data_IF_123766536559
#
_entry.id   IF_123766536559
#
_cell.length_a   1.000
_cell.length_b   1.000
_cell.length_c   1.000
_cell.angle_alpha   90.00
_cell.angle_beta   90.00
_cell.angle_gamma   90.00
#
_symmetry.space_group_name_H-M   'P 1'
#
loop_
_entity.id
_entity.type
_entity.pdbx_description
1 polymer ?
#
# COMPACT_ATOMS: atom_id res chain seq x y z
N UNK A 1 -26.98 20.90 9.90
CA UNK A 1 -25.22 20.55 10.40
C UNK A 1 -24.61 22.01 10.85
N UNK A 2 -24.10 21.76 11.98
CA UNK A 2 -22.55 22.45 12.41
C UNK A 2 -21.98 23.27 11.59
N UNK A 3 -21.11 24.21 11.75
CA UNK A 3 -19.94 25.12 10.59
C UNK A 3 -18.93 23.92 10.89
N UNK A 4 -18.68 22.86 12.13
CA UNK A 4 -17.33 22.93 12.32
C UNK A 4 -17.37 21.23 11.60
N UNK A 5 -18.58 20.45 11.32
CA UNK A 5 -18.97 19.27 10.65
C UNK A 5 -18.89 19.35 9.40
N UNK A 6 -19.70 20.54 8.85
CA UNK A 6 -19.76 21.05 7.49
C UNK A 6 -18.43 21.36 6.55
N UNK A 7 -17.08 21.87 7.69
CA UNK A 7 -16.08 21.87 7.51
C UNK A 7 -15.35 20.72 7.30
N UNK A 8 -15.27 19.82 8.30
CA UNK A 8 -14.83 18.69 8.01
C UNK A 8 -15.54 17.64 7.09
N UNK A 9 -16.52 17.83 6.59
CA UNK A 9 -17.20 17.21 5.82
C UNK A 9 -17.07 17.27 4.15
N UNK A 10 -16.46 18.82 3.62
CA UNK A 10 -15.97 19.33 2.80
C UNK A 10 -14.66 19.25 2.61
N UNK A 11 -14.04 19.21 3.95
CA UNK A 11 -12.52 18.74 3.30
C UNK A 11 -12.07 17.46 3.42
N UNK A 12 -13.09 16.29 4.08
CA UNK A 12 -12.94 15.28 3.68
C UNK A 12 -13.39 14.95 2.21
N UNK A 13 -14.07 15.31 1.31
CA UNK A 13 -14.91 15.43 0.04
C UNK A 13 -13.57 15.68 -1.00
N UNK A 14 -12.65 16.74 -0.74
CA UNK A 14 -12.00 17.33 -0.94
C UNK A 14 -10.22 16.34 -0.89
N UNK A 15 -10.62 15.64 0.01
CA UNK A 15 -9.32 14.66 0.41
C UNK A 15 -9.56 13.95 -0.83
N UNK A 16 -10.77 13.11 -1.06
CA UNK A 16 -11.36 11.82 -1.78
C UNK A 16 -10.88 12.47 -3.64
N UNK A 17 -11.65 13.62 -3.54
CA UNK A 17 -10.77 14.16 -5.10
C UNK A 17 -9.28 14.12 -5.09
N UNK A 18 -8.61 14.96 -4.19
CA UNK A 18 -7.36 15.25 -4.40
C UNK A 18 -6.74 13.98 -4.43
N UNK A 19 -6.83 12.76 -4.24
CA UNK A 19 -6.10 11.14 -3.90
C UNK A 19 -6.60 10.73 -5.50
N UNK A 20 -7.43 11.52 -6.00
CA UNK A 20 -7.88 10.93 -7.40
C UNK A 20 -8.36 8.91 -7.44
N UNK A 21 -8.38 8.42 -6.16
CA UNK A 21 -9.34 7.32 -5.72
C UNK A 21 -10.43 7.42 -5.35
N UNK A 22 -11.53 6.09 -5.97
CA UNK A 22 -12.86 6.25 -6.05
C UNK A 22 -13.11 6.12 -4.07
N UNK A 23 -14.45 6.51 -3.39
CA UNK A 23 -14.35 7.18 -1.79
C UNK A 23 -14.22 5.99 -1.26
N UNK A 24 -14.78 4.34 -2.09
CA UNK A 24 -14.38 3.46 -1.32
C UNK A 24 -12.92 2.92 -0.92
N UNK A 25 -11.86 3.06 -2.43
CA UNK A 25 -10.80 2.64 -2.37
C UNK A 25 -9.94 3.85 -0.99
N UNK A 26 -10.39 5.37 -1.16
CA UNK A 26 -10.01 5.95 -0.21
C UNK A 26 -10.16 5.84 1.05
N UNK A 27 -11.74 5.04 1.37
CA UNK A 27 -11.69 4.51 2.59
C UNK A 27 -10.98 3.74 3.18
N UNK A 28 -10.23 2.35 2.45
CA UNK A 28 -9.16 1.73 2.34
C UNK A 28 -8.31 1.98 3.01
N UNK A 29 -7.63 3.06 1.80
CA UNK A 29 -6.32 3.49 2.15
C UNK A 29 -6.49 4.03 3.13
N UNK A 30 -7.20 4.80 4.23
CA UNK A 30 -7.32 5.14 5.53
C UNK A 30 -7.23 4.34 6.73
N UNK A 31 -7.30 3.04 6.50
CA UNK A 31 -7.86 1.87 7.21
C UNK A 31 -9.36 2.16 8.06
N UNK A 32 -10.15 2.43 7.30
CA UNK A 32 -11.43 2.23 7.13
C UNK A 32 -12.08 1.60 6.32
N UNK A 33 -13.87 1.04 6.75
CA UNK A 33 -14.98 0.77 6.00
C UNK A 33 -15.38 2.05 5.19
N UNK A 34 -15.81 1.65 3.80
CA UNK A 34 -16.53 2.50 3.19
C UNK A 34 -17.93 3.24 3.72
N UNK A 35 -18.95 1.97 4.05
CA UNK A 35 -19.81 2.57 5.52
C UNK A 35 -19.49 4.00 5.95
N UNK A 36 -18.02 3.46 7.18
CA UNK A 36 -17.73 4.08 8.10
C UNK A 36 -17.82 5.65 7.95
N UNK A 37 -16.86 5.41 6.49
CA UNK A 37 -16.38 6.68 5.82
C UNK A 37 -17.18 7.79 5.17
N UNK A 38 -18.22 6.93 4.56
CA UNK A 38 -19.68 8.12 4.05
C UNK A 38 -20.51 8.65 5.35
N UNK A 39 -20.12 7.79 6.77
CA UNK A 39 -20.87 8.81 8.12
C UNK A 39 -19.83 9.79 8.13
N UNK A 40 -18.75 9.72 8.11
CA UNK A 40 -17.62 10.82 8.18
C UNK A 40 -17.90 11.75 7.55
N UNK A 41 -18.01 11.77 6.10
CA UNK A 41 -18.66 12.46 4.84
C UNK A 41 -20.06 13.37 5.36
N UNK A 42 -21.34 12.27 5.55
CA UNK A 42 -22.18 12.97 5.92
C UNK A 42 -22.55 13.69 7.41
N UNK A 43 -21.77 13.82 8.13
CA UNK A 43 -21.56 14.28 9.56
C UNK A 43 -22.13 13.74 10.35
N UNK A 44 -22.94 12.79 9.88
CA UNK A 44 -23.54 11.67 11.12
C UNK A 44 -22.29 11.09 12.15
N UNK A 45 -21.13 11.26 11.80
CA UNK A 45 -20.44 10.59 12.79
C UNK A 45 -19.20 11.60 12.70
N UNK A 46 -18.40 11.90 13.73
CA UNK A 46 -17.24 12.62 13.81
C UNK A 46 -15.87 11.84 13.68
N UNK A 47 -15.14 12.32 12.85
CA UNK A 47 -14.08 11.62 12.86
C UNK A 47 -13.15 11.95 14.04
N UNK A 48 -11.89 11.26 14.32
CA UNK A 48 -11.22 11.73 15.28
C UNK A 48 -10.13 13.05 14.73
N UNK A 49 -9.57 13.41 15.15
CA UNK A 49 -8.73 14.72 14.48
C UNK A 49 -7.56 14.30 14.33
N UNK A 50 -7.02 12.37 14.85
CA UNK A 50 -5.80 12.03 13.69
C UNK A 50 -6.41 11.20 12.44
N UNK A 51 -7.42 10.94 12.51
CA UNK A 51 -8.40 10.10 11.22
C UNK A 51 -8.37 11.42 10.17
N UNK A 52 -9.01 12.26 10.52
CA UNK A 52 -8.70 13.86 9.57
C UNK A 52 -7.76 14.28 9.20
N UNK A 53 -6.18 14.30 10.30
CA UNK A 53 -5.42 14.39 9.48
C UNK A 53 -4.45 13.80 8.67
N UNK A 54 -4.68 12.74 8.99
CA UNK A 54 -4.07 11.23 8.20
C UNK A 54 -4.85 11.60 6.89
N UNK A 55 -6.16 11.67 6.62
CA UNK A 55 -6.87 11.56 5.44
C UNK A 55 -6.40 13.19 4.73
N UNK A 56 -5.74 14.35 5.15
CA UNK A 56 -4.92 15.20 4.60
C UNK A 56 -3.90 15.07 3.62
N UNK A 57 -3.11 14.34 4.61
CA UNK A 57 -1.79 14.35 4.34
C UNK A 57 -1.36 12.65 3.44
N UNK A 58 -1.97 11.81 3.59
CA UNK A 58 -2.12 11.10 2.49
C UNK A 58 -3.04 11.12 1.00
N UNK A 59 -4.28 12.34 1.11
CA UNK A 59 -4.86 12.59 -0.03
C UNK A 59 -3.67 13.65 -0.95
N UNK A 60 -3.02 14.45 -0.13
CA UNK A 60 -1.80 15.16 -0.74
C UNK A 60 -0.73 14.26 -1.74
N UNK A 61 -0.38 13.63 -0.66
CA UNK A 61 0.73 12.80 -0.91
C UNK A 61 -0.18 11.71 -2.27
N UNK A 62 -0.56 10.90 -2.56
CA UNK A 62 -1.16 10.41 -2.98
C UNK A 62 -1.08 11.69 -4.98
N UNK A 63 -1.72 12.21 -4.31
CA UNK A 63 -1.86 13.21 -5.38
C UNK A 63 -0.31 14.25 -6.42
N UNK A 64 0.12 14.41 -5.30
CA UNK A 64 2.32 14.51 -5.66
C UNK A 64 2.64 13.02 -6.20
N UNK A 65 2.58 12.15 -5.56
CA UNK A 65 3.12 11.08 -6.68
C UNK A 65 2.31 10.76 -7.75
N UNK A 66 1.08 11.22 -7.93
CA UNK A 66 0.45 11.11 -9.41
C UNK A 66 1.03 11.87 -10.36
N UNK A 67 1.24 13.19 -9.64
CA UNK A 67 1.84 14.18 -10.72
C UNK A 67 3.28 13.90 -10.83
N UNK A 68 4.05 13.27 -10.22
CA UNK A 68 5.36 13.00 -10.27
C UNK A 68 5.16 11.19 -11.37
N UNK A 69 4.26 10.48 -11.72
CA UNK A 69 3.96 9.63 -12.04
C UNK A 69 5.08 8.12 -11.18
N UNK A 70 4.95 8.79 -9.85
CA UNK A 70 5.78 7.56 -8.78
C UNK A 70 4.59 6.71 -8.34
N UNK A 71 4.77 5.52 -8.37
CA UNK A 71 3.68 4.44 -7.85
C UNK A 71 3.53 4.45 -6.18
N UNK A 72 2.18 4.48 -5.81
CA UNK A 72 1.80 4.35 -4.83
C UNK A 72 1.15 2.71 -4.14
N UNK A 73 1.37 2.71 -3.10
CA UNK A 73 0.87 0.87 -2.83
C UNK A 73 -0.66 1.09 -2.96
N UNK A 74 -1.16 1.32 -3.23
CA UNK A 74 -3.08 1.48 -4.15
C UNK A 74 -2.11 1.10 -5.53
N UNK A 75 -1.66 2.35 -5.99
CA UNK A 75 -1.36 2.12 -7.97
C UNK A 75 -0.65 0.77 -7.78
N UNK A 76 0.29 0.24 -7.00
CA UNK A 76 0.91 -1.00 -7.28
C UNK A 76 0.10 -2.48 -7.03
N UNK A 77 -0.74 -2.46 -6.13
CA UNK A 77 -1.59 -3.71 -5.98
C UNK A 77 -2.85 -3.20 -7.17
N UNK A 78 -3.21 -2.23 -7.61
CA UNK A 78 -3.84 -2.14 -8.84
C UNK A 78 -3.17 -2.95 -10.23
N UNK A 79 -2.33 -1.81 -10.72
CA UNK A 79 -1.06 -2.78 -11.78
C UNK A 79 -0.72 -4.09 -11.20
N UNK A 80 -0.03 -4.30 -10.12
CA UNK A 80 -0.33 -6.31 -9.93
C UNK A 80 -1.96 -6.87 -10.26
N UNK A 81 -3.19 -6.08 -9.88
CA UNK A 81 -4.27 -6.90 -10.23
C UNK A 81 -4.57 -6.70 -11.39
N UNK A 82 -4.27 -5.84 -12.43
CA UNK A 82 -4.32 -5.75 -14.02
C UNK A 82 -3.28 -6.25 -14.72
N UNK A 83 -2.37 -6.69 -14.15
CA UNK A 83 -1.46 -7.91 -15.02
C UNK A 83 -2.29 -8.86 -15.78
N UNK A 84 -1.97 -9.11 -16.77
CA UNK A 84 -2.35 -10.18 -18.12
C UNK A 84 -1.76 -11.40 -17.27
N UNK A 85 -0.62 -11.46 -17.00
CA UNK A 85 0.55 -12.34 -16.46
C UNK A 85 1.09 -12.35 -15.11
N UNK A 86 1.90 -13.18 -15.00
CA UNK A 86 2.50 -13.48 -13.24
C UNK A 86 3.85 -12.48 -13.54
N UNK A 87 4.97 -12.79 -14.95
CA UNK A 87 5.98 -11.82 -15.14
C UNK A 87 5.41 -10.25 -15.07
N UNK A 88 4.32 -9.89 -15.33
CA UNK A 88 4.35 -8.27 -15.71
C UNK A 88 3.50 -8.06 -13.97
N UNK A 89 2.91 -8.97 -13.36
CA UNK A 89 2.42 -8.78 -11.72
C UNK A 89 3.81 -8.52 -11.23
N UNK A 90 5.04 -9.46 -11.22
CA UNK A 90 6.03 -8.97 -10.96
C UNK A 90 7.10 -7.84 -11.05
N UNK A 91 7.01 -7.23 -12.17
CA UNK A 91 7.58 -6.26 -12.51
C UNK A 91 6.74 -4.94 -12.27
N UNK A 92 5.43 -4.79 -11.71
CA UNK A 92 5.05 -4.09 -11.26
C UNK A 92 4.79 -4.05 -10.06
N UNK A 93 5.26 -4.57 -9.53
CA UNK A 93 5.28 -5.05 -8.13
C UNK A 93 7.25 -4.33 -7.59
N UNK A 94 7.99 -4.61 -8.02
CA UNK A 94 9.35 -4.38 -8.24
C UNK A 94 9.40 -2.92 -8.15
N UNK A 95 9.13 -2.19 -9.74
CA UNK A 95 8.50 -1.04 -9.86
C UNK A 95 7.95 -0.21 -9.10
N UNK A 96 6.92 -0.60 -7.76
CA UNK A 96 6.01 -0.21 -6.85
C UNK A 96 7.15 -0.12 -6.08
N UNK A 97 8.16 -1.21 -5.23
CA UNK A 97 8.79 -1.21 -4.22
C UNK A 97 10.33 -0.12 -4.51
N UNK A 98 10.78 -0.19 -6.09
CA UNK A 98 11.81 0.95 -6.29
C UNK A 98 11.26 2.09 -6.19
N UNK A 99 9.87 2.91 -6.45
CA UNK A 99 9.01 3.79 -6.23
C UNK A 99 9.11 4.16 -4.46
N UNK A 100 9.21 3.38 -3.85
CA UNK A 100 8.58 3.77 -2.05
C UNK A 100 10.28 4.07 -2.10
N UNK A 101 11.51 3.04 -2.02
CA UNK A 101 12.90 3.84 -2.03
C UNK A 101 13.15 5.14 -2.51
N UNK A 102 12.81 5.73 -3.79
CA UNK A 102 12.85 6.69 -4.11
C UNK A 102 12.06 8.25 -3.02
N UNK A 103 10.67 7.41 -2.81
CA UNK A 103 10.17 8.32 -1.87
C UNK A 103 11.03 8.66 -0.18
N UNK A 104 10.98 7.84 0.02
CA UNK A 104 11.70 7.74 1.82
C UNK A 104 13.20 8.39 1.11
N UNK A 105 13.95 8.19 0.36
CA UNK A 105 15.11 8.57 0.45
C UNK A 105 14.93 10.03 0.13
N UNK A 106 13.80 10.77 0.13
CA UNK A 106 13.58 12.26 -0.32
C UNK A 106 13.57 12.79 1.10
N UNK A 107 12.95 12.20 2.13
CA UNK A 107 12.47 12.83 3.10
C UNK A 107 11.46 14.13 3.43
N UNK A 108 10.62 14.09 2.01
CA UNK A 108 9.97 15.31 2.04
C UNK A 108 8.43 15.02 2.60
N UNK A 109 7.73 14.38 2.94
CA UNK A 109 6.71 13.53 3.51
C UNK A 109 5.56 13.18 2.23
N UNK A 110 6.80 12.82 1.20
CA UNK A 110 6.02 11.92 0.55
C UNK A 110 5.48 10.28 0.16
N UNK A 111 6.51 9.91 0.88
CA UNK A 111 6.46 8.44 1.52
C UNK A 111 4.81 8.04 2.07
N UNK A 112 4.36 9.31 2.84
CA UNK A 112 3.35 9.71 3.43
C UNK A 112 2.08 8.61 2.48
N UNK A 113 2.14 8.43 0.84
CA UNK A 113 1.46 7.92 -0.44
C UNK A 113 1.50 6.44 -0.25
N UNK A 114 2.52 5.85 0.76
CA UNK A 114 2.65 4.14 0.93
C UNK A 114 2.13 4.18 2.05
N UNK A 115 2.14 5.13 3.31
CA UNK A 115 1.11 4.70 4.07
C UNK A 115 -0.48 4.60 3.77
N UNK A 116 -0.85 4.71 2.75
CA UNK A 116 -2.28 4.32 2.29
C UNK A 116 -2.05 3.25 1.91
N UNK A 117 -3.25 2.39 2.47
CA UNK A 117 -3.42 0.84 2.79
C UNK A 117 -3.87 0.71 1.01
N UNK A 118 -2.93 -0.32 0.56
CA UNK A 118 -3.73 -0.80 -1.14
C UNK A 118 -4.79 -1.83 -0.56
N UNK A 119 -5.17 -2.10 -1.92
CA UNK A 119 -6.79 -2.85 -2.46
C UNK A 119 -5.64 -4.04 -2.38
N UNK A 120 -6.96 -5.17 -2.30
CA UNK A 120 -5.94 -6.78 -2.81
C UNK A 120 -5.18 -6.40 -4.40
N UNK A 121 -4.39 -7.00 -4.36
CA UNK A 121 -4.36 -7.52 -6.11
C UNK A 121 -4.65 -8.32 -6.85
N UNK A 122 -5.77 -9.22 -6.21
CA UNK A 122 -6.50 -10.70 -6.44
C UNK A 122 -5.77 -11.74 -6.17
N UNK A 123 -4.15 -11.61 -5.71
CA UNK A 123 -3.39 -12.99 -5.30
C UNK A 123 -3.13 -12.70 -3.93
N UNK A 124 -3.17 -13.54 -2.80
CA UNK A 124 -2.92 -13.82 -1.99
C UNK A 124 -1.20 -13.67 -1.51
N UNK A 125 -0.62 -14.34 -2.45
CA UNK A 125 1.09 -13.96 -2.50
C UNK A 125 1.10 -12.48 -2.78
N UNK A 126 0.79 -12.20 -4.13
CA UNK A 126 1.31 -10.60 -3.95
C UNK A 126 1.06 -9.70 -3.29
N UNK A 127 -0.46 -10.10 -2.15
CA UNK A 127 -0.57 -8.93 -1.07
C UNK A 127 0.13 -9.28 -0.17
N UNK A 128 0.54 -10.12 0.42
CA UNK A 128 1.60 -9.93 1.60
C UNK A 128 2.49 -9.96 0.94
N UNK A 129 3.68 -10.22 0.04
CA UNK A 129 4.92 -9.57 -0.36
C UNK A 129 4.62 -7.96 -0.42
N UNK A 130 3.87 -7.30 -0.93
CA UNK A 130 3.43 -6.21 -1.15
C UNK A 130 3.57 -5.14 0.11
N UNK A 131 2.97 -6.04 1.17
CA UNK A 131 3.03 -5.60 2.79
C UNK A 131 4.61 -5.77 3.66
N UNK A 132 5.47 -7.22 3.01
CA UNK A 132 6.53 -7.63 3.71
C UNK A 132 7.92 -6.18 2.58
N UNK A 133 7.76 -6.60 1.59
CA UNK A 133 8.42 -5.36 0.78
C UNK A 133 8.43 -4.07 1.58
N UNK A 134 7.26 -3.61 1.41
CA UNK A 134 6.69 -2.54 2.23
C UNK A 134 7.23 -1.98 3.24
N UNK A 135 7.24 -3.16 4.32
CA UNK A 135 7.77 -3.10 5.54
C UNK A 135 9.19 -2.86 5.92
N UNK A 136 9.75 -3.88 4.91
CA UNK A 136 11.15 -3.86 4.98
C UNK A 136 11.94 -2.35 4.32
N UNK A 137 11.31 -2.31 3.37
CA UNK A 137 11.88 -0.61 3.04
C UNK A 137 11.75 0.50 3.48
N UNK A 138 10.48 0.81 4.65
CA UNK A 138 10.56 1.47 5.48
C UNK A 138 11.57 1.45 7.03
N UNK A 139 11.36 -0.04 7.07
CA UNK A 139 12.92 -0.78 8.10
C UNK A 139 14.14 0.38 7.96
N UNK A 140 14.64 -0.46 6.64
CA UNK A 140 15.51 0.27 6.03
C UNK A 140 16.03 1.60 5.81
N UNK A 141 15.12 2.55 5.75
CA UNK A 141 14.81 4.16 6.12
C UNK A 141 15.13 4.41 7.40
N UNK A 142 14.67 3.15 8.48
CA UNK A 142 14.82 4.31 9.49
C UNK A 142 13.68 4.33 9.95
N UNK A 143 12.34 4.05 9.10
CA UNK A 143 11.25 4.63 9.33
C UNK A 143 10.55 3.46 10.10
N UNK A 144 9.27 4.08 10.90
CA UNK A 144 7.94 2.93 11.19
C UNK A 144 7.37 2.51 9.69
N UNK A 145 7.15 1.45 9.74
CA UNK A 145 6.29 0.89 9.23
C UNK A 145 4.83 1.04 8.78
N UNK A 146 3.87 0.98 7.72
CA UNK A 146 2.62 1.23 8.13
C UNK A 146 1.82 0.84 8.54
N UNK A 147 0.83 0.40 9.35
CA UNK A 147 -0.10 -0.44 9.93
C UNK A 147 -0.57 -1.89 9.07
N UNK A 148 -0.72 -1.24 7.62
CA UNK A 148 -1.13 -1.99 6.72
C UNK A 148 0.09 -3.33 6.43
N UNK A 149 1.27 -3.14 6.96
CA UNK A 149 2.22 -4.25 6.50
C UNK A 149 2.14 -5.20 7.34
N UNK A 150 1.32 -5.16 8.27
CA UNK A 150 1.61 -5.77 9.37
C UNK A 150 0.48 -7.36 9.09
N UNK A 151 1.19 -7.81 8.45
CA UNK A 151 -0.34 -9.18 7.64
C UNK A 151 0.74 -10.23 8.34
N UNK A 152 -0.18 -11.58 8.76
CA UNK A 152 0.20 -12.73 8.85
C UNK A 152 0.52 -13.53 7.55
N UNK A 153 1.34 -14.67 8.26
CA UNK A 153 2.14 -15.36 6.72
C UNK A 153 0.84 -15.92 6.15
N UNK A 154 1.50 -16.81 5.07
CA UNK A 154 0.59 -17.08 4.06
C UNK A 154 0.01 -18.71 4.64
N UNK A 155 -1.15 -18.76 5.01
CA UNK A 155 -1.71 -20.40 5.70
C UNK A 155 -1.14 -21.19 4.97
N UNK A 156 -0.36 -21.01 3.26
CA UNK A 156 0.10 -22.35 2.65
C UNK A 156 1.20 -21.53 1.79
N UNK A 157 2.09 -22.30 1.77
CA UNK A 157 3.48 -21.72 1.07
C UNK A 157 3.20 -21.16 -0.25
N UNK A 158 3.82 -20.33 -0.20
CA UNK A 158 4.27 -19.48 -1.77
C UNK A 158 5.60 -19.84 -2.41
N UNK A 159 5.63 -20.43 -3.65
CA UNK A 159 6.82 -20.72 -4.13
C UNK A 159 6.62 -20.35 -5.48
N UNK A 160 6.40 -18.95 -6.00
CA UNK A 160 6.79 -18.82 -7.47
C UNK A 160 7.14 -19.46 -8.66
N UNK A 161 6.23 -19.99 -9.51
CA UNK A 161 7.62 -20.49 -10.54
C UNK A 161 8.89 -20.07 -10.93
N UNK A 162 9.69 -20.32 -11.24
CA UNK A 162 11.66 -20.07 -11.39
C UNK A 162 11.93 -21.00 -12.65
N UNK A 163 12.15 -19.81 -13.22
CA UNK A 163 12.69 -21.00 -14.44
C UNK A 163 13.81 -21.91 -14.56
N UNK A 164 14.66 -21.66 -13.66
CA UNK A 164 15.98 -22.29 -13.42
C UNK A 164 16.24 -22.42 -12.06
N UNK A 165 15.73 -22.55 -11.07
CA UNK A 165 16.40 -23.03 -10.13
C UNK A 165 14.86 -23.91 -9.29
N UNK A 166 15.82 -25.42 -9.04
CA UNK A 166 14.89 -26.59 -8.25
C UNK A 166 13.99 -25.68 -6.73
N UNK A 167 12.83 -25.95 -6.22
CA UNK A 167 12.16 -25.63 -4.87
C UNK A 167 13.23 -25.70 -3.84
N UNK A 168 13.98 -26.28 -3.84
CA UNK A 168 15.15 -26.47 -2.20
C UNK A 168 16.04 -25.00 -2.49
N UNK A 169 16.92 -24.66 -3.65
CA UNK A 169 17.77 -23.87 -3.91
C UNK A 169 16.59 -22.33 -3.73
N UNK A 170 15.58 -22.28 -4.22
CA UNK A 170 14.61 -21.31 -4.02
C UNK A 170 14.66 -20.79 -2.27
N UNK A 171 14.07 -21.68 -1.68
CA UNK A 171 14.16 -22.19 0.12
C UNK A 171 15.41 -21.50 0.30
N UNK A 172 16.31 -22.15 -0.15
CA UNK A 172 17.84 -21.39 0.39
C UNK A 172 18.15 -20.28 0.38
N UNK A 173 17.76 -19.64 -1.28
CA UNK A 173 18.11 -18.27 -1.40
C UNK A 173 17.40 -16.69 -1.23
N UNK A 174 16.35 -17.64 -0.31
CA UNK A 174 14.93 -16.62 0.30
C UNK A 174 15.53 -15.75 1.39
N UNK A 175 15.63 -14.53 1.29
CA UNK A 175 15.67 -13.96 2.17
C UNK A 175 14.54 -14.31 3.47
N UNK A 176 15.36 -14.41 4.81
CA UNK A 176 14.73 -14.48 6.08
C UNK A 176 13.21 -13.77 6.84
N UNK A 177 13.22 -12.80 6.15
CA UNK A 177 12.22 -11.90 6.19
C UNK A 177 11.10 -12.15 5.58
N UNK A 178 11.34 -12.32 4.35
CA UNK A 178 10.12 -13.02 2.90
C UNK A 178 9.46 -14.65 3.47
N UNK A 179 10.64 -15.26 4.47
CA UNK A 179 10.64 -17.18 4.47
C UNK A 179 9.34 -16.64 5.83
N UNK A 180 9.95 -15.85 6.57
CA UNK A 180 9.07 -15.77 8.17
C UNK A 180 7.45 -15.43 7.11
N UNK A 181 7.01 -14.98 6.17
CA UNK A 181 5.90 -14.75 5.31
C UNK A 181 5.20 -16.32 4.89
N UNK A 182 5.94 -16.96 4.70
CA UNK A 182 5.69 -17.62 4.37
C UNK A 182 5.71 -17.99 2.18
N UNK A 183 6.59 -16.99 2.02
CA UNK A 183 6.72 -16.72 0.64
C UNK A 183 8.49 -17.28 0.49
N UNK A 184 8.33 -17.46 -0.70
CA UNK A 184 10.02 -18.43 -1.28
C UNK A 184 10.31 -17.98 -2.55
N UNK A 185 11.16 -16.68 -2.56
CA UNK A 185 11.64 -16.25 -3.53
C UNK A 185 12.92 -15.55 -3.63
N UNK A 186 14.28 -15.82 -4.38
CA UNK A 186 15.22 -15.99 -4.07
C UNK A 186 15.43 -14.21 -4.14
N UNK A 187 16.67 -13.82 -3.01
CA UNK A 187 17.08 -12.38 -2.81
C UNK A 187 17.37 -11.72 -4.13
N UNK A 188 17.92 -12.40 -5.23
CA UNK A 188 18.18 -11.97 -6.33
C UNK A 188 16.81 -10.86 -7.29
N UNK A 189 16.02 -11.64 -6.61
CA UNK A 189 14.43 -11.45 -7.85
C UNK A 189 13.55 -10.91 -6.87
N UNK A 190 14.37 -9.93 -5.95
CA UNK A 190 13.56 -9.28 -4.90
C UNK A 190 14.59 -7.76 -5.76
#
# INVERSE_FOLDING_TARGET
MDRDTQTVSEQLTRAVAESGLSQAAFAIALGTSPSRFSTYRSGKTKPTAQFFLRAGRIARALRAARERRIMTAPATATAVREAGDEDWAWRMLLQGRDHLRLLLQRHDGSEAAWEAAPGTTGHAGFDVLLAVLTAREFETAGEAPPEWTNVDPLPTPWLPEHPFLEPDEIIEQTPGYVAKANIFVPARDL
#
